data_IF_965361793827
#
_entry.id   IF_965361793827
#
_cell.length_a   1.000
_cell.length_b   1.000
_cell.length_c   1.000
_cell.angle_alpha   90.00
_cell.angle_beta   90.00
_cell.angle_gamma   90.00
#
_symmetry.space_group_name_H-M   'P 1'
#
loop_
_entity.id
_entity.type
_entity.pdbx_description
1 polymer ?
#
# COMPACT_ATOMS: atom_id res chain seq x y z
N UNK A 1 1.56 -19.09 5.96
CA UNK A 1 1.77 -17.66 5.16
C UNK A 1 2.62 -17.61 4.05
N UNK A 2 2.26 -16.74 2.92
CA UNK A 2 3.15 -17.21 1.59
C UNK A 2 3.51 -16.22 2.06
N UNK A 3 4.74 -15.22 2.30
CA UNK A 3 5.22 -13.84 2.59
C UNK A 3 5.55 -13.65 1.03
N UNK A 4 5.96 -14.11 0.25
CA UNK A 4 6.17 -13.82 -1.08
C UNK A 4 4.88 -13.13 -1.94
N UNK A 5 3.42 -13.88 -1.57
CA UNK A 5 2.22 -13.68 -1.97
C UNK A 5 1.90 -12.24 -1.14
N UNK A 6 2.22 -12.12 0.06
CA UNK A 6 2.09 -10.87 0.69
C UNK A 6 2.91 -9.53 0.32
N UNK A 7 4.05 -9.73 0.23
CA UNK A 7 4.83 -8.68 0.05
C UNK A 7 4.79 -8.31 -1.77
N UNK A 8 4.12 -9.15 -2.99
CA UNK A 8 3.70 -9.06 -3.49
C UNK A 8 2.46 -8.00 -4.21
N UNK A 9 1.59 -7.93 -2.95
CA UNK A 9 0.23 -7.47 -2.63
C UNK A 9 0.44 -6.00 -2.12
N UNK A 10 1.18 -6.11 -1.27
CA UNK A 10 1.47 -4.75 -0.45
C UNK A 10 2.34 -4.19 -1.87
N UNK A 11 3.11 -4.45 -2.47
CA UNK A 11 4.03 -3.28 -3.53
C UNK A 11 2.69 -3.08 -4.68
N UNK A 12 1.93 -4.53 -5.12
CA UNK A 12 0.88 -3.99 -6.27
C UNK A 12 0.00 -3.20 -5.11
N UNK A 13 -0.70 -2.82 -4.65
CA UNK A 13 -1.44 -1.83 -3.49
C UNK A 13 -0.76 -0.66 -3.50
N UNK A 14 0.39 -0.51 -3.13
CA UNK A 14 1.37 0.87 -2.72
C UNK A 14 1.18 1.51 -4.46
N UNK A 15 1.88 0.34 -5.23
CA UNK A 15 1.92 0.99 -6.69
C UNK A 15 0.13 1.69 -7.19
N UNK A 16 -0.69 1.01 -6.93
CA UNK A 16 -1.48 2.00 -7.53
C UNK A 16 -2.07 2.72 -6.90
N UNK A 17 -1.82 2.73 -5.30
CA UNK A 17 -2.19 3.99 -4.65
C UNK A 17 -1.31 5.01 -5.36
N UNK A 18 0.03 5.20 -5.49
CA UNK A 18 0.68 6.27 -5.69
C UNK A 18 0.23 6.72 -7.50
N UNK A 19 -0.26 5.93 -8.28
CA UNK A 19 -0.73 5.93 -9.63
C UNK A 19 -2.34 6.70 -9.22
N UNK A 20 -2.84 6.14 -9.05
CA UNK A 20 -4.31 7.04 -7.96
C UNK A 20 -4.22 8.16 -7.68
N UNK A 21 -3.34 8.51 -6.67
CA UNK A 21 -2.98 9.83 -5.94
C UNK A 21 -2.54 10.64 -7.07
N UNK A 22 -1.65 10.09 -7.83
CA UNK A 22 -0.97 11.24 -9.17
C UNK A 22 -2.11 11.95 -10.14
N UNK A 23 -2.84 10.86 -10.56
CA UNK A 23 -3.99 10.93 -11.09
C UNK A 23 -5.35 12.35 -10.71
N UNK A 24 -5.06 11.97 -9.26
CA UNK A 24 -6.44 12.62 -8.40
C UNK A 24 -5.49 13.28 -6.86
N UNK A 25 -5.02 14.43 -7.28
CA UNK A 25 -3.88 15.02 -6.20
C UNK A 25 -4.84 15.88 -5.12
N UNK A 26 -6.13 15.74 -5.06
CA UNK A 26 -6.82 15.92 -3.85
C UNK A 26 -7.55 14.61 -3.06
N UNK A 27 -7.55 13.91 -4.22
CA UNK A 27 -8.03 12.37 -3.46
C UNK A 27 -8.19 12.16 -1.75
N UNK A 28 -9.34 11.79 -1.50
CA UNK A 28 -9.55 11.37 0.24
C UNK A 28 -8.52 9.73 0.01
N UNK A 29 -7.58 10.06 1.59
CA UNK A 29 -7.48 8.11 2.05
C UNK A 29 -8.38 7.00 1.25
N UNK A 30 -9.88 7.55 2.03
CA UNK A 30 -11.13 6.48 1.99
C UNK A 30 -11.33 6.23 0.47
N UNK A 31 -11.26 7.77 -0.87
CA UNK A 31 -11.21 6.91 -2.09
C UNK A 31 -10.16 6.43 -2.51
N UNK A 32 -9.08 6.49 -2.34
CA UNK A 32 -7.90 5.46 -2.50
C UNK A 32 -7.83 4.25 -2.06
N UNK A 33 -8.82 3.89 -0.66
CA UNK A 33 -8.78 3.14 0.03
C UNK A 33 -10.03 1.78 -0.94
N UNK A 34 -10.95 2.43 -1.35
CA UNK A 34 -11.75 1.63 -1.93
C UNK A 34 -12.06 1.48 -3.50
N UNK A 35 -11.30 2.66 -4.23
CA UNK A 35 -10.41 2.30 -5.37
C UNK A 35 -9.31 1.42 -5.49
N UNK A 36 -8.34 0.94 -4.84
CA UNK A 36 -7.59 0.33 -4.58
C UNK A 36 -7.99 -1.44 -4.37
N UNK A 37 -8.84 -1.45 -3.16
CA UNK A 37 -9.57 -2.46 -2.99
C UNK A 37 -10.36 -3.12 -4.28
N UNK A 38 -10.81 -2.41 -5.01
CA UNK A 38 -11.93 -3.06 -5.56
C UNK A 38 -11.32 -3.14 -7.12
N UNK A 39 -10.16 -3.20 -7.18
CA UNK A 39 -9.13 -3.66 -8.48
C UNK A 39 -8.24 -4.44 -7.51
N UNK A 40 -7.86 -4.65 -6.18
CA UNK A 40 -7.02 -5.84 -6.31
C UNK A 40 -7.78 -7.08 -5.51
N UNK A 41 -7.06 -8.11 -6.11
CA UNK A 41 -7.48 -9.55 -5.81
C UNK A 41 -6.99 -10.12 -5.42
N UNK A 42 -6.19 -9.78 -4.25
CA UNK A 42 -5.55 -11.09 -3.04
C UNK A 42 -6.14 -11.30 -2.14
N UNK A 43 -6.14 -12.17 -1.63
CA UNK A 43 -7.46 -13.08 -0.78
C UNK A 43 -6.35 -12.96 0.69
N UNK A 44 -7.15 -13.07 1.78
CA UNK A 44 -6.62 -13.34 2.90
C UNK A 44 -5.76 -12.62 3.60
N UNK A 45 -4.41 -13.05 3.82
CA UNK A 45 -3.46 -12.23 4.95
C UNK A 45 -2.77 -11.21 3.68
N UNK A 46 -2.88 -11.83 2.37
CA UNK A 46 -2.32 -10.86 1.07
C UNK A 46 -3.00 -9.72 0.93
N UNK A 47 -4.61 -10.05 1.34
CA UNK A 47 -5.42 -8.85 1.21
C UNK A 47 -5.18 -7.30 2.23
N UNK A 48 -4.88 -8.25 3.60
CA UNK A 48 -4.32 -7.37 4.76
C UNK A 48 -3.43 -6.71 4.56
N UNK A 49 -2.64 -7.28 4.12
CA UNK A 49 -0.94 -6.47 3.86
C UNK A 49 -0.88 -5.31 2.56
N UNK A 50 -2.26 -5.72 1.36
CA UNK A 50 -2.46 -5.02 0.93
C UNK A 50 -2.72 -3.34 1.52
N UNK A 51 -4.05 -3.54 2.16
CA UNK A 51 -4.87 -2.90 3.12
C UNK A 51 -3.86 -1.96 3.80
N UNK A 52 -2.95 -2.30 4.75
CA UNK A 52 -2.28 -1.81 5.46
C UNK A 52 -0.95 -1.18 4.46
N UNK A 53 -0.50 -1.43 3.35
CA UNK A 53 -0.01 -0.60 2.68
C UNK A 53 -0.52 0.63 1.85
N UNK A 54 -1.76 0.41 1.56
CA UNK A 54 -2.32 1.48 0.88
C UNK A 54 -2.52 2.63 1.86
N UNK A 55 -2.65 2.43 3.39
CA UNK A 55 -2.90 3.69 4.55
C UNK A 55 -1.40 4.43 4.58
N UNK A 56 -0.50 3.22 4.68
CA UNK A 56 1.00 3.91 4.72
C UNK A 56 1.48 4.47 3.52
N UNK A 57 1.09 3.89 2.63
CA UNK A 57 1.57 5.09 1.08
C UNK A 57 1.04 5.92 1.03
N UNK A 58 -0.86 6.27 1.39
CA UNK A 58 -0.91 7.83 1.32
C UNK A 58 -0.12 8.47 2.25
N UNK A 59 0.05 7.86 3.46
CA UNK A 59 0.59 8.57 4.66
C UNK A 59 1.96 9.12 4.14
N UNK A 60 2.67 8.53 3.61
CA UNK A 60 3.97 8.68 3.11
C UNK A 60 4.29 9.82 2.45
N UNK A 61 2.83 9.97 1.15
CA UNK A 61 2.83 10.77 -0.02
C UNK A 61 2.31 11.81 0.52
N UNK A 62 1.71 12.38 1.47
CA UNK A 62 1.14 13.41 2.31
C UNK A 62 1.95 14.10 2.88
N UNK A 63 2.85 13.32 3.83
CA UNK A 63 3.73 14.36 4.80
C UNK A 63 5.04 14.29 3.48
N UNK A 64 4.99 13.75 2.44
CA UNK A 64 6.15 13.87 1.91
C UNK A 64 6.06 14.61 0.20
N UNK A 65 5.30 15.65 0.03
CA UNK A 65 5.00 15.72 -1.29
C UNK A 65 6.08 15.95 -2.15
N UNK A 66 7.40 16.29 -2.09
CA UNK A 66 8.17 16.04 -3.07
C UNK A 66 9.22 14.66 -3.14
N UNK A 67 8.54 13.78 -2.83
CA UNK A 67 8.85 12.17 -2.56
C UNK A 67 8.71 11.75 -3.84
N UNK A 68 9.48 11.35 -4.56
CA UNK A 68 9.19 9.87 -5.87
C UNK A 68 9.16 9.14 -5.36
N UNK A 69 8.12 8.71 -6.53
CA UNK A 69 7.26 7.41 -6.26
C UNK A 69 7.88 6.18 -6.01
N UNK A 70 9.25 6.24 -6.66
CA UNK A 70 10.55 5.30 -6.02
C UNK A 70 10.76 4.97 -5.08
N UNK A 71 10.92 6.71 -4.09
CA UNK A 71 11.30 6.55 -2.64
C UNK A 71 10.15 5.92 -1.95
N UNK A 72 9.18 6.35 -1.95
CA UNK A 72 8.06 5.99 -1.29
C UNK A 72 7.45 4.51 -1.36
N UNK A 73 7.45 4.02 -3.09
CA UNK A 73 7.61 2.29 -2.94
C UNK A 73 9.23 1.47 -2.40
N UNK A 74 10.10 1.91 -2.16
CA UNK A 74 11.42 1.40 -1.42
C UNK A 74 11.11 1.56 -0.32
N UNK A 75 10.87 2.53 0.29
CA UNK A 75 10.27 2.63 1.97
C UNK A 75 9.01 1.80 2.45
N UNK A 76 7.94 1.36 1.82
CA UNK A 76 6.80 0.50 1.91
C UNK A 76 7.62 -0.71 1.55
N UNK A 77 8.72 -1.15 1.12
CA UNK A 77 9.95 -2.36 0.55
C UNK A 77 10.11 -2.58 2.11
N UNK A 78 11.03 -1.78 2.57
CA UNK A 78 11.66 -2.11 3.47
C UNK A 78 10.36 -2.10 4.85
N UNK A 79 9.60 -1.52 5.06
CA UNK A 79 8.61 -1.90 5.98
C UNK A 79 7.53 -2.78 5.69
N UNK A 80 8.09 -3.28 4.79
CA UNK A 80 6.85 -5.02 4.24
C UNK A 80 6.84 -6.33 5.22
N UNK A 81 8.25 -6.57 6.18
CA UNK A 81 8.15 -7.32 6.71
C UNK A 81 7.62 -6.79 8.50
N UNK A 82 7.61 -5.52 8.93
CA UNK A 82 6.52 -5.11 9.99
C UNK A 82 5.46 -5.22 9.58
N UNK A 83 4.86 -4.85 8.39
CA UNK A 83 3.32 -4.83 7.72
C UNK A 83 3.15 -6.07 7.96
N UNK A 84 4.11 -7.29 7.49
CA UNK A 84 3.74 -8.67 7.44
C UNK A 84 3.49 -9.47 9.11
N UNK A 85 4.85 -8.57 9.88
CA UNK A 85 4.88 -9.18 11.27
C UNK A 85 3.72 -8.80 11.75
N UNK A 86 3.33 -7.51 11.84
CA UNK A 86 1.64 -7.15 12.68
C UNK A 86 0.79 -8.33 11.89
N UNK A 87 0.25 -8.82 10.61
CA UNK A 87 -0.62 -9.47 10.72
C UNK A 87 -0.26 -10.88 10.89
N UNK A 88 0.68 -11.54 12.07
CA UNK A 88 0.98 -12.65 12.49
C UNK A 88 0.68 -12.20 13.84
N UNK A 89 0.39 -11.20 14.50
CA UNK A 89 0.32 -11.02 15.97
C UNK A 89 -1.28 -10.88 16.50
N UNK A 90 -2.64 -10.72 15.53
CA UNK A 90 -3.52 -11.15 15.88
C UNK A 90 -4.34 -12.61 15.74
#
# INVERSE_FOLDING_TARGET
MDEKKIKLAIMTASAKTLEYMKKNPKVSQEEVFQHVMKIEKAKGEAKIGAMASVSKTHEYKEKNPGASDKEIMQRIMNESEEIIGNIVLE
#
